data_IF_028239333475
#
_entry.id   IF_028239333475
#
_cell.length_a   1.000
_cell.length_b   1.000
_cell.length_c   1.000
_cell.angle_alpha   90.00
_cell.angle_beta   90.00
_cell.angle_gamma   90.00
#
_symmetry.space_group_name_H-M   'P 1'
#
loop_
_entity.id
_entity.type
_entity.pdbx_description
1 polymer ?
#
# COMPACT_ATOMS: atom_id res chain seq x y z
N UNK A 1 13.54 -26.34 -14.64
CA UNK A 1 14.37 -25.26 -13.89
C UNK A 1 13.30 -23.84 -13.95
N UNK A 2 13.16 -23.68 -13.37
CA UNK A 2 12.10 -22.39 -13.28
C UNK A 2 13.51 -21.04 -13.54
N UNK A 3 13.01 -20.07 -14.42
CA UNK A 3 14.10 -19.11 -15.08
C UNK A 3 14.28 -18.27 -13.48
N UNK A 4 15.33 -17.61 -12.87
CA UNK A 4 15.66 -16.63 -12.17
C UNK A 4 15.08 -15.14 -12.22
N UNK A 5 14.32 -15.11 -13.42
CA UNK A 5 13.20 -13.89 -13.74
C UNK A 5 12.55 -14.11 -14.11
N UNK A 6 11.65 -15.04 -13.85
CA UNK A 6 10.44 -15.54 -14.18
C UNK A 6 9.38 -14.63 -13.42
N UNK A 7 8.28 -14.02 -13.57
CA UNK A 7 7.41 -12.49 -13.03
C UNK A 7 5.66 -13.59 -13.26
N UNK A 8 5.17 -13.64 -12.13
CA UNK A 8 3.97 -13.79 -12.06
C UNK A 8 3.19 -12.72 -11.50
N UNK A 9 1.92 -12.72 -12.28
CA UNK A 9 1.25 -11.29 -11.93
C UNK A 9 0.32 -12.11 -10.84
N UNK A 10 -0.08 -12.62 -9.22
CA UNK A 10 -0.85 -12.94 -8.58
C UNK A 10 -1.99 -12.36 -8.46
N UNK A 11 -2.27 -10.69 -8.51
CA UNK A 11 -3.02 -9.96 -8.34
C UNK A 11 -2.96 -8.22 -8.46
N UNK A 12 -3.70 -7.64 -9.25
CA UNK A 12 -3.92 -5.99 -9.40
C UNK A 12 -4.69 -5.27 -8.80
N UNK A 13 -4.81 -4.23 -9.12
CA UNK A 13 -6.30 -3.18 -8.84
C UNK A 13 -7.41 -3.17 -9.90
N UNK A 14 -8.18 -3.35 -9.83
CA UNK A 14 -9.19 -3.49 -11.02
C UNK A 14 -9.32 -1.86 -10.98
N UNK A 15 -9.57 -1.07 -10.36
CA UNK A 15 -9.87 0.37 -10.33
C UNK A 15 -8.08 1.23 -9.95
N UNK A 16 -8.25 1.93 -8.93
CA UNK A 16 -7.66 3.40 -8.28
C UNK A 16 -6.88 2.54 -7.57
N UNK A 17 -5.57 2.96 -7.75
CA UNK A 17 -4.00 2.44 -6.91
C UNK A 17 -4.24 2.93 -5.32
N UNK A 18 -3.55 2.59 -4.39
CA UNK A 18 -3.91 2.48 -3.09
C UNK A 18 -3.13 4.37 -3.27
N UNK A 19 -1.62 4.47 -3.77
CA UNK A 19 -1.57 5.62 -3.32
C UNK A 19 -1.96 6.68 -4.02
N UNK A 20 -3.28 6.38 -4.98
CA UNK A 20 -4.33 7.59 -5.74
C UNK A 20 -5.34 7.80 -4.92
N UNK A 21 -5.56 6.83 -4.01
CA UNK A 21 -6.46 6.65 -3.19
C UNK A 21 -6.29 7.78 -2.29
N UNK A 22 -5.04 7.99 -1.09
CA UNK A 22 -4.28 8.74 -0.53
C UNK A 22 -4.25 9.70 -1.11
N UNK A 23 -3.60 10.20 -2.29
CA UNK A 23 -4.20 11.82 -3.21
C UNK A 23 -5.27 12.16 -3.23
N UNK A 24 -6.27 11.11 -3.33
CA UNK A 24 -7.92 11.72 -3.22
C UNK A 24 -8.38 12.31 -1.86
N UNK A 25 -7.92 11.38 -1.03
CA UNK A 25 -8.30 11.56 0.14
C UNK A 25 -7.29 12.78 1.06
N UNK A 26 -6.34 12.83 0.46
CA UNK A 26 -5.65 14.33 0.69
C UNK A 26 -6.40 15.47 0.38
N UNK A 27 -6.88 15.72 -0.72
CA UNK A 27 -7.75 16.46 -1.54
C UNK A 27 -8.80 17.02 -0.84
N UNK A 28 -9.58 15.84 -0.47
CA UNK A 28 -10.87 15.84 -0.02
C UNK A 28 -10.98 16.52 1.74
N UNK A 29 -9.64 16.38 2.05
CA UNK A 29 -9.38 17.11 3.34
C UNK A 29 -8.47 18.30 3.64
N UNK A 30 -8.79 18.88 2.40
CA UNK A 30 -7.66 20.16 2.22
C UNK A 30 -6.51 19.56 2.39
N UNK A 31 -5.11 19.30 2.11
CA UNK A 31 -4.32 18.66 2.75
C UNK A 31 -3.14 18.74 1.82
N UNK A 32 -3.36 19.61 0.33
CA UNK A 32 -2.34 19.27 -1.01
C UNK A 32 -2.01 18.03 -0.97
N UNK A 33 -0.87 18.00 -2.03
CA UNK A 33 -0.08 16.72 -3.01
C UNK A 33 1.72 17.05 -2.57
N UNK A 34 2.15 15.92 -2.26
CA UNK A 34 1.58 14.75 -2.91
C UNK A 34 0.87 14.43 -1.56
N UNK A 35 -0.09 13.46 -1.62
CA UNK A 35 -1.20 12.64 -0.56
C UNK A 35 -0.68 11.98 0.02
N UNK A 36 0.10 11.03 0.26
CA UNK A 36 0.80 9.89 0.91
C UNK A 36 1.52 9.92 2.47
N UNK A 37 2.45 11.42 1.95
CA UNK A 37 3.20 11.82 3.38
C UNK A 37 2.23 12.75 4.28
N UNK A 38 1.23 13.19 3.76
CA UNK A 38 0.43 14.29 4.60
C UNK A 38 -0.30 13.62 5.00
N UNK A 39 -1.23 12.63 4.84
CA UNK A 39 -2.46 11.71 5.22
C UNK A 39 -1.66 10.89 6.15
N UNK A 40 -0.64 10.32 5.86
CA UNK A 40 -0.15 9.31 7.23
C UNK A 40 0.85 10.20 8.48
N UNK A 41 1.08 11.52 8.22
CA UNK A 41 1.38 12.77 9.20
C UNK A 41 0.17 12.88 9.84
N UNK A 42 -0.67 12.96 9.31
CA UNK A 42 -1.78 13.42 9.93
C UNK A 42 -2.96 12.38 10.72
N UNK A 43 -3.13 11.18 10.03
CA UNK A 43 -3.08 10.06 11.04
C UNK A 43 -2.55 9.86 11.77
N UNK A 44 -1.42 10.10 12.68
CA UNK A 44 -0.66 9.81 13.22
C UNK A 44 -1.11 10.57 15.10
N UNK A 45 -1.99 11.20 14.47
CA UNK A 45 -2.79 12.72 15.32
C UNK A 45 -3.87 11.88 15.94
N UNK A 46 -4.53 10.61 14.68
CA UNK A 46 -5.90 11.06 14.95
C UNK A 46 -6.05 9.08 15.29
N UNK A 47 -7.66 8.87 15.90
CA UNK A 47 -7.93 7.59 15.95
C UNK A 47 -8.65 7.26 14.98
N UNK A 48 -8.49 5.74 14.87
CA UNK A 48 -9.07 4.93 13.77
C UNK A 48 -10.32 4.38 14.28
N UNK A 49 -11.49 5.78 14.24
CA UNK A 49 -12.75 5.58 14.85
C UNK A 49 -13.81 5.19 13.92
N UNK A 50 -13.85 5.62 12.82
CA UNK A 50 -14.59 5.52 11.34
C UNK A 50 -14.42 4.18 11.01
N UNK A 51 -16.20 3.40 10.69
CA UNK A 51 -16.13 2.25 9.74
C UNK A 51 -16.00 2.36 8.24
N UNK A 52 -14.91 2.28 7.41
CA UNK A 52 -14.73 2.51 5.96
C UNK A 52 -14.75 0.74 5.90
N UNK A 53 -15.43 0.54 4.62
CA UNK A 53 -15.28 -0.41 3.79
C UNK A 53 -13.93 -1.38 3.78
N UNK A 54 -13.33 -2.62 3.76
CA UNK A 54 -12.28 -3.44 3.15
C UNK A 54 -12.43 -3.89 2.28
N UNK A 55 -12.47 -2.87 1.11
CA UNK A 55 -13.19 -3.63 -0.25
C UNK A 55 -12.03 -4.93 -0.72
N UNK A 56 -12.92 -5.66 -0.95
CA UNK A 56 -12.82 -7.11 -1.58
C UNK A 56 -11.22 -7.82 -0.60
N UNK A 57 -11.63 -7.57 0.83
CA UNK A 57 -11.10 -8.34 1.60
C UNK A 57 -11.16 -9.54 1.70
N UNK A 58 -12.27 -10.25 1.49
CA UNK A 58 -12.17 -12.13 0.79
C UNK A 58 -12.29 -12.37 -0.29
N UNK A 59 -11.78 -11.62 -1.42
CA UNK A 59 -11.99 -12.17 -2.36
C UNK A 59 -10.84 -11.79 -3.46
N UNK A 60 -9.77 -13.07 -3.40
CA UNK A 60 -8.48 -13.48 -4.31
C UNK A 60 -7.39 -12.79 -4.02
N UNK A 61 -6.94 -12.16 -5.13
CA UNK A 61 -5.45 -11.55 -4.39
C UNK A 61 -5.62 -9.85 -5.19
N UNK A 62 -6.63 -9.95 -5.80
CA UNK A 62 -6.76 -8.32 -6.74
C UNK A 62 -7.68 -7.14 -5.41
N UNK A 63 -7.18 -6.00 -5.91
CA UNK A 63 -7.69 -5.08 -5.05
C UNK A 63 -8.47 -4.08 -5.58
N UNK A 64 -9.17 -2.83 -4.44
CA UNK A 64 -10.15 -1.87 -4.84
C UNK A 64 -10.17 -0.83 -4.16
N UNK A 65 -9.90 0.52 -4.50
CA UNK A 65 -10.20 1.46 -3.67
C UNK A 65 -10.74 2.41 -4.28
N UNK A 66 -11.24 2.33 -5.24
CA UNK A 66 -12.08 3.57 -5.56
C UNK A 66 -13.84 3.30 -4.63
N UNK A 67 -14.27 2.36 -4.36
CA UNK A 67 -15.56 2.54 -3.00
C UNK A 67 -14.89 2.64 -1.85
N UNK A 68 -13.56 2.66 -1.25
CA UNK A 68 -13.26 3.43 0.09
C UNK A 68 -13.04 4.67 -0.31
N UNK A 69 -12.28 5.56 -1.31
CA UNK A 69 -12.85 6.73 -1.86
C UNK A 69 -13.78 7.51 -1.44
N UNK A 70 -15.08 6.80 -2.10
CA UNK A 70 -16.14 7.15 -1.99
C UNK A 70 -16.96 6.93 -0.70
N UNK A 71 -16.36 6.46 -0.10
CA UNK A 71 -16.99 5.83 1.58
C UNK A 71 -16.75 7.31 2.32
N UNK A 72 -15.22 7.65 1.99
CA UNK A 72 -14.48 8.77 2.55
C UNK A 72 -15.83 9.73 2.20
N UNK A 73 -15.91 10.02 0.58
CA UNK A 73 -16.11 11.62 0.57
C UNK A 73 -17.63 11.31 1.34
N UNK A 74 -18.33 10.63 1.11
CA UNK A 74 -19.96 10.14 1.67
C UNK A 74 -19.81 10.53 3.16
N UNK A 75 -18.62 9.76 3.73
CA UNK A 75 -18.78 10.22 5.07
C UNK A 75 -18.46 11.92 5.66
N UNK A 76 -17.53 12.65 4.93
CA UNK A 76 -17.55 13.96 4.85
C UNK A 76 -18.62 14.69 4.52
N UNK A 77 -19.31 14.42 3.50
CA UNK A 77 -20.55 15.04 2.90
C UNK A 77 -21.74 14.99 4.39
N UNK A 78 -21.75 14.04 5.05
CA UNK A 78 -22.89 13.66 6.05
C UNK A 78 -22.44 14.26 7.42
N UNK A 79 -21.20 14.37 7.78
CA UNK A 79 -20.75 14.74 9.12
C UNK A 79 -19.95 16.17 9.06
N UNK A 80 -20.88 17.16 9.93
CA UNK A 80 -20.48 18.11 9.84
C UNK A 80 -19.18 18.51 10.64
N UNK A 81 -19.15 17.96 11.63
CA UNK A 81 -18.17 18.41 12.98
C UNK A 81 -17.24 16.74 12.81
N UNK A 82 -16.26 16.63 11.40
CA UNK A 82 -15.48 15.04 12.31
C UNK A 82 -13.91 16.03 12.14
N UNK A 83 -13.16 14.84 12.83
CA UNK A 83 -11.62 15.52 13.06
C UNK A 83 -10.88 14.64 11.46
N UNK A 84 -10.42 15.54 11.05
CA UNK A 84 -9.46 15.28 9.54
C UNK A 84 -8.64 14.22 9.76
N UNK A 85 -7.83 14.06 11.38
CA UNK A 85 -6.88 12.72 11.82
C UNK A 85 -7.94 11.78 12.02
N UNK A 86 -8.97 11.44 12.38
CA UNK A 86 -9.82 10.32 12.81
C UNK A 86 -10.18 9.85 11.44
N UNK A 87 -10.61 10.59 10.64
CA UNK A 87 -10.88 10.23 8.81
C UNK A 87 -8.98 9.81 7.76
N UNK A 88 -8.33 9.97 8.57
CA UNK A 88 -7.03 10.18 7.67
C UNK A 88 -6.36 8.75 8.13
N UNK A 89 -6.88 8.40 9.82
CA UNK A 89 -6.35 7.21 10.81
C UNK A 89 -7.31 6.16 9.99
N UNK A 90 -8.14 6.47 9.46
CA UNK A 90 -9.82 5.08 9.87
C UNK A 90 -9.16 4.88 8.23
N UNK A 91 -9.36 5.87 7.58
CA UNK A 91 -8.60 5.44 6.01
C UNK A 91 -7.78 4.62 5.76
N UNK A 92 -6.43 4.99 6.76
CA UNK A 92 -5.15 4.39 6.25
C UNK A 92 -5.43 2.90 7.07
N UNK A 93 -5.93 3.24 8.34
CA UNK A 93 -6.36 1.54 8.67
C UNK A 93 -7.44 0.48 7.60
N UNK A 94 -8.37 0.61 6.79
CA UNK A 94 -8.91 0.38 6.13
C UNK A 94 -8.06 -0.12 4.55
N UNK A 95 -6.87 0.83 4.50
CA UNK A 95 -6.06 0.56 3.44
C UNK A 95 -5.23 -0.54 3.80
N UNK A 96 -4.51 -0.63 5.16
CA UNK A 96 -3.40 -1.83 5.52
C UNK A 96 -4.05 -2.54 6.05
N UNK A 97 -5.10 -2.57 6.30
CA UNK A 97 -5.87 -4.35 6.34
C UNK A 97 -6.13 -4.85 5.25
N UNK A 98 -6.53 -3.86 4.05
CA UNK A 98 -6.66 -4.74 3.17
C UNK A 98 -5.56 -5.21 2.17
N UNK A 99 -4.28 -5.03 2.33
CA UNK A 99 -3.10 -4.96 1.76
C UNK A 99 -2.55 -5.74 2.54
N UNK A 100 -2.72 -5.99 3.66
CA UNK A 100 -1.29 -6.71 4.54
C UNK A 100 -2.45 -8.08 4.83
N UNK A 101 -4.38 -8.25 4.91
CA UNK A 101 -4.69 -9.48 4.29
C UNK A 101 -4.46 -10.15 3.20
N UNK A 102 -4.08 -9.35 2.00
CA UNK A 102 -4.07 -10.31 0.86
C UNK A 102 -2.42 -10.70 0.88
N UNK A 103 -1.57 -9.73 1.12
CA UNK A 103 -0.06 -10.02 1.44
C UNK A 103 0.08 -11.20 2.41
N UNK A 104 -0.58 -11.51 3.39
CA UNK A 104 -0.75 -12.56 4.32
C UNK A 104 -1.23 -14.04 3.40
N UNK A 105 -2.53 -13.27 3.06
CA UNK A 105 -2.86 -14.77 1.93
C UNK A 105 -2.15 -15.36 0.78
N UNK A 106 -1.59 -14.42 0.06
CA UNK A 106 -0.35 -14.35 -0.86
C UNK A 106 0.58 -15.36 -0.28
N UNK A 107 0.82 -14.84 0.96
CA UNK A 107 2.25 -16.17 1.44
C UNK A 107 1.90 -17.12 1.98
N UNK A 108 0.57 -17.61 2.30
CA UNK A 108 0.07 -18.88 2.47
C UNK A 108 -0.08 -19.58 1.58
N UNK A 109 -0.86 -19.20 0.75
CA UNK A 109 -0.67 -19.97 -0.93
C UNK A 109 0.48 -20.09 -1.58
N UNK A 110 1.74 -19.00 -1.59
CA UNK A 110 3.00 -19.29 -2.21
C UNK A 110 3.91 -18.94 -1.20
N UNK A 111 4.24 -19.89 -0.19
CA UNK A 111 5.74 -20.43 0.73
C UNK A 111 6.40 -19.51 0.15
N UNK A 112 6.92 -18.08 0.50
CA UNK A 112 8.16 -17.54 0.24
C UNK A 112 8.98 -17.41 1.09
N UNK A 113 10.22 -17.42 1.43
CA UNK A 113 11.84 -16.60 1.89
C UNK A 113 11.08 -15.40 2.38
N UNK A 114 11.32 -14.50 1.50
CA UNK A 114 11.15 -13.04 1.99
C UNK A 114 9.54 -12.39 1.33
N UNK A 115 8.96 -11.29 1.67
CA UNK A 115 8.02 -10.53 1.24
C UNK A 115 8.93 -9.37 1.03
N UNK A 116 8.90 -9.01 -0.29
CA UNK A 116 9.30 -7.20 -0.66
C UNK A 116 7.95 -6.20 -0.95
N UNK A 117 8.18 -5.15 -0.52
CA UNK A 117 7.40 -4.41 -0.65
C UNK A 117 8.13 -2.80 -1.33
N UNK A 118 7.23 -2.39 -2.52
CA UNK A 118 8.35 -1.55 -3.42
C UNK A 118 7.20 -0.46 -3.47
N UNK A 119 7.63 0.75 -4.26
CA UNK A 119 6.92 2.26 -4.32
C UNK A 119 6.27 3.04 -3.76
N UNK A 120 6.18 4.10 -4.29
CA UNK A 120 5.66 5.06 -2.61
C UNK A 120 4.97 4.73 -1.54
N UNK A 121 4.13 4.09 -1.49
CA UNK A 121 3.03 3.92 -0.60
C UNK A 121 4.23 2.90 0.76
N UNK A 122 5.09 2.34 -0.49
CA UNK A 122 6.33 1.37 0.77
C UNK A 122 6.47 2.67 1.79
N UNK A 123 6.84 3.33 1.32
CA UNK A 123 7.21 5.14 2.91
C UNK A 123 6.46 4.85 3.63
N UNK A 124 5.49 4.64 3.62
CA UNK A 124 4.35 4.99 5.02
C UNK A 124 4.81 3.94 6.04
N UNK A 125 5.19 4.96 7.42
CA UNK A 125 5.30 4.29 8.73
C UNK A 125 4.60 2.82 9.04
N UNK A 126 2.97 3.51 8.83
CA UNK A 126 2.08 2.42 9.11
C UNK A 126 1.95 1.22 8.37
N UNK A 127 2.52 1.15 6.91
CA UNK A 127 3.05 0.35 6.93
C UNK A 127 4.10 -0.99 7.28
N UNK A 128 4.84 0.31 7.11
CA UNK A 128 6.29 -0.51 7.64
C UNK A 128 5.95 -1.67 8.84
N UNK A 129 5.35 -0.56 9.90
CA UNK A 129 4.74 -1.09 11.01
C UNK A 129 4.50 -2.94 10.67
N UNK A 130 3.26 -2.65 10.11
CA UNK A 130 1.61 -3.62 9.70
C UNK A 130 2.74 -4.77 8.89
N UNK A 131 3.41 -4.44 7.76
CA UNK A 131 4.07 -5.55 7.21
C UNK A 131 5.27 -6.23 8.25
N UNK A 132 5.83 -5.37 9.24
CA UNK A 132 7.02 -6.34 10.20
C UNK A 132 6.33 -7.35 10.85
N UNK A 133 4.86 -6.76 11.62
CA UNK A 133 4.49 -7.84 12.11
C UNK A 133 3.65 -8.71 11.49
N UNK A 134 3.31 -8.82 10.27
CA UNK A 134 2.62 -9.68 9.49
C UNK A 134 3.80 -10.59 9.29
N UNK A 135 5.45 -10.01 8.93
CA UNK A 135 6.05 -11.32 8.59
C UNK A 135 6.96 -11.61 9.80
N UNK A 136 7.04 -11.34 11.01
CA UNK A 136 7.49 -12.09 12.34
C UNK A 136 6.14 -12.86 12.61
N UNK A 137 5.00 -13.02 12.26
CA UNK A 137 3.44 -13.62 12.95
C UNK A 137 4.03 -15.30 12.01
N UNK A 138 4.64 -15.00 10.66
CA UNK A 138 4.20 -16.25 9.71
C UNK A 138 5.96 -16.47 9.19
N UNK A 139 7.04 -16.26 9.74
CA UNK A 139 8.52 -16.33 9.83
C UNK A 139 8.64 -16.36 8.42
N UNK A 140 8.28 -15.21 7.88
CA UNK A 140 9.06 -14.34 6.22
C UNK A 140 9.87 -13.17 6.48
N UNK A 141 10.84 -13.20 5.37
CA UNK A 141 11.80 -12.12 5.53
C UNK A 141 11.22 -11.06 5.40
N UNK A 142 11.28 -9.89 5.63
CA UNK A 142 10.63 -8.55 5.44
C UNK A 142 11.79 -7.52 4.65
N UNK A 143 11.99 -7.09 3.25
CA UNK A 143 12.53 -6.27 2.37
C UNK A 143 11.86 -4.98 2.39
N UNK A 144 12.68 -4.45 3.16
CA UNK A 144 12.27 -2.72 2.39
C UNK A 144 13.33 -2.00 2.10
N UNK A 145 12.85 -1.41 0.37
CA UNK A 145 14.06 0.07 0.06
C UNK A 145 14.01 0.85 1.30
N UNK A 146 15.30 1.37 1.31
CA UNK A 146 15.65 2.75 2.03
C UNK A 146 14.56 3.72 1.33
N UNK A 147 13.84 4.27 2.19
CA UNK A 147 12.69 5.27 1.92
C UNK A 147 13.16 5.82 0.42
N UNK A 148 14.48 6.79 0.88
CA UNK A 148 15.30 7.21 -0.48
C UNK A 148 14.99 6.72 -2.14
N UNK A 149 14.56 5.50 -2.17
CA UNK A 149 15.01 4.42 -3.02
C UNK A 149 13.19 3.99 -3.32
N UNK A 150 12.29 4.07 -2.73
CA UNK A 150 10.99 3.77 -2.78
C UNK A 150 10.20 4.58 -3.66
N UNK A 151 10.29 5.56 -3.93
CA UNK A 151 10.45 6.57 -5.04
C UNK A 151 10.43 6.30 -6.55
N UNK A 152 10.18 6.31 -7.78
CA UNK A 152 10.80 6.48 -9.19
C UNK A 152 12.17 7.35 -9.23
N UNK A 153 12.74 6.42 -9.63
CA UNK A 153 14.34 7.19 -9.09
C UNK A 153 15.24 6.63 -10.50
N UNK A 154 16.13 7.56 -11.15
CA UNK A 154 17.21 6.75 -12.08
C UNK A 154 17.67 5.70 -11.66
N UNK A 155 18.66 5.19 -10.75
CA UNK A 155 18.84 4.35 -9.97
C UNK A 155 18.52 3.04 -10.23
N UNK A 156 17.41 2.85 -10.15
CA UNK A 156 16.73 1.38 -10.13
C UNK A 156 16.36 1.17 -11.70
N UNK A 157 16.17 1.83 -12.55
CA UNK A 157 16.06 1.64 -14.34
C UNK A 157 17.56 1.66 -14.42
N UNK A 158 18.79 1.94 -14.04
CA UNK A 158 20.18 2.04 -13.89
C UNK A 158 20.46 0.41 -13.98
N UNK A 159 20.37 -0.49 -12.69
CA UNK A 159 20.19 -1.32 -12.72
C UNK A 159 20.03 -2.45 -12.83
N UNK A 160 18.33 -2.26 -13.34
CA UNK A 160 17.24 -3.08 -13.94
C UNK A 160 18.10 -3.49 -15.52
N UNK A 161 18.75 -2.57 -15.91
CA UNK A 161 19.43 -2.33 -17.23
C UNK A 161 20.73 -2.96 -17.26
N UNK A 162 21.94 -2.77 -16.47
CA UNK A 162 22.93 -3.48 -15.73
C UNK A 162 22.26 -5.05 -15.78
N UNK A 163 21.02 -5.28 -14.99
CA UNK A 163 20.98 -6.80 -14.98
C UNK A 163 20.52 -7.29 -16.35
N UNK A 164 20.11 -6.85 -16.90
CA UNK A 164 19.68 -6.96 -18.47
C UNK A 164 20.84 -7.25 -19.15
N UNK A 165 21.25 -6.48 -19.21
CA UNK A 165 22.88 -6.67 -19.87
C UNK A 165 23.69 -7.51 -19.62
N UNK A 166 23.82 -8.24 -18.02
CA UNK A 166 24.56 -9.18 -17.90
C UNK A 166 24.03 -10.61 -17.73
N UNK A 167 22.82 -10.42 -18.08
CA UNK A 167 21.96 -11.56 -18.62
C UNK A 167 21.75 -11.66 -20.03
N UNK A 168 22.75 -11.33 -21.08
CA UNK A 168 22.79 -11.20 -22.42
C UNK A 168 21.29 -10.39 -23.18
N UNK A 169 20.57 -10.17 -22.29
CA UNK A 169 19.37 -9.23 -22.56
C UNK A 169 19.49 -7.75 -23.38
N UNK A 170 19.73 -7.27 -24.85
CA UNK A 170 19.74 -6.47 -25.66
C UNK A 170 18.19 -6.48 -26.53
#
# INVERSE_FOLDING_TARGET
MERMDSIELLGSTRDDSVGEAYDKVARMLDLGYPGGPVVDKLAATGNASISFPRPMISDGLEFSFSGLKSAVARYLNRSANFKSADVAASFIAACLDTLLTKCRRALLAWPSASLVIVGGVAASPQLRVGARKLCDEISVELCLPPVRWSTDNAAMIALAAWNSLKAGRY
#
